data_IF_971005767175
#
_entry.id   IF_971005767175
#
_cell.length_a   1.000
_cell.length_b   1.000
_cell.length_c   1.000
_cell.angle_alpha   90.00
_cell.angle_beta   90.00
_cell.angle_gamma   90.00
#
_symmetry.space_group_name_H-M   'P 1'
#
loop_
_entity.id
_entity.type
_entity.pdbx_description
1 polymer ?
#
# COMPACT_ATOMS: atom_id res chain seq x y z
N UNK A 1 9.30 29.11 8.79
CA UNK A 1 9.92 27.67 8.67
C UNK A 1 8.51 27.26 8.39
N UNK A 2 8.30 27.06 6.76
CA UNK A 2 7.53 26.11 6.36
C UNK A 2 7.84 25.11 6.64
N UNK A 3 7.02 24.13 7.59
CA UNK A 3 7.63 22.60 7.84
C UNK A 3 7.39 21.72 6.61
N UNK A 4 8.55 21.57 5.87
CA UNK A 4 8.30 20.30 5.24
C UNK A 4 8.11 19.16 5.55
N UNK A 5 6.87 18.96 6.33
CA UNK A 5 6.93 17.29 5.90
C UNK A 5 6.45 17.13 4.36
N UNK A 6 7.65 16.91 4.20
CA UNK A 6 8.28 15.84 2.57
C UNK A 6 7.23 14.20 3.33
N UNK A 7 6.10 14.36 2.78
CA UNK A 7 5.20 13.25 2.83
C UNK A 7 5.47 11.92 2.23
N UNK A 8 6.75 12.00 2.02
CA UNK A 8 7.77 11.09 1.45
C UNK A 8 7.71 9.83 2.21
N UNK A 9 7.29 9.45 2.76
CA UNK A 9 7.56 8.63 3.95
C UNK A 9 6.07 7.59 4.15
N UNK A 10 5.09 8.21 3.51
CA UNK A 10 3.95 7.45 3.62
C UNK A 10 3.70 6.71 2.36
N UNK A 11 4.92 6.06 1.90
CA UNK A 11 3.97 4.93 0.48
C UNK A 11 2.13 4.89 0.73
N UNK A 12 1.93 5.37 -0.36
CA UNK A 12 0.44 4.98 -0.36
C UNK A 12 -0.27 3.58 -0.39
N UNK A 13 -1.14 3.38 -0.04
CA UNK A 13 -1.78 1.80 -0.28
C UNK A 13 -2.68 1.79 -1.34
N UNK A 14 -2.05 0.91 -2.00
CA UNK A 14 -2.89 0.55 -3.28
C UNK A 14 -3.78 -0.72 -3.04
N UNK A 15 -5.32 -0.53 -3.49
CA UNK A 15 -6.14 -1.99 -3.60
C UNK A 15 -5.78 -2.93 -4.75
N UNK A 16 -5.23 -4.29 -4.03
CA UNK A 16 -5.05 -5.53 -4.67
C UNK A 16 -6.37 -5.92 -5.83
N UNK A 17 -6.22 -6.17 -6.65
CA UNK A 17 -7.33 -6.73 -7.62
C UNK A 17 -7.72 -7.68 -7.12
N UNK A 18 -7.16 -8.74 -6.29
CA UNK A 18 -7.00 -10.19 -6.80
C UNK A 18 -7.55 -10.35 -4.99
N UNK A 19 -7.82 -10.38 -4.22
CA UNK A 19 -8.04 -10.12 -2.23
C UNK A 19 -9.32 -9.29 -2.25
N UNK A 20 -9.20 -7.72 -3.11
CA UNK A 20 -9.31 -6.52 -2.36
C UNK A 20 -9.09 -6.17 -1.24
N UNK A 21 -7.88 -6.59 -0.71
CA UNK A 21 -7.26 -5.80 0.34
C UNK A 21 -6.27 -4.64 0.00
N UNK A 22 -5.58 -3.90 1.21
CA UNK A 22 -4.78 -2.80 0.58
C UNK A 22 -3.25 -3.20 0.66
N UNK A 23 -2.31 -2.90 0.30
CA UNK A 23 -0.82 -2.93 0.21
C UNK A 23 0.05 -1.64 0.06
N UNK A 24 1.08 -1.73 0.50
CA UNK A 24 2.24 0.04 0.39
C UNK A 24 2.33 -0.29 -1.12
N UNK A 25 2.27 0.43 -2.33
CA UNK A 25 3.18 0.77 -3.79
C UNK A 25 4.59 0.39 -3.78
N UNK A 26 5.37 0.52 -2.79
CA UNK A 26 6.79 0.34 -2.36
C UNK A 26 7.14 -0.90 -2.01
N UNK A 27 6.29 -1.79 -1.06
CA UNK A 27 6.80 -3.12 -0.70
C UNK A 27 5.54 -4.26 -1.10
N UNK A 28 5.27 -4.13 -2.87
CA UNK A 28 3.76 -5.27 -3.12
C UNK A 28 4.61 -7.05 -2.31
N UNK A 29 5.90 -6.77 -2.49
CA UNK A 29 6.22 -8.14 -1.90
C UNK A 29 5.98 -8.55 -0.61
N UNK A 30 5.24 -7.73 0.22
CA UNK A 30 5.17 -8.00 1.60
C UNK A 30 3.40 -7.94 1.80
N UNK A 31 2.33 -7.70 0.49
CA UNK A 31 1.11 -8.03 0.43
C UNK A 31 1.21 -9.59 0.65
N UNK A 32 0.80 -10.10 1.95
CA UNK A 32 0.07 -11.27 1.96
C UNK A 32 -1.04 -11.52 1.42
N UNK A 33 -1.53 -11.68 -0.35
CA UNK A 33 -2.07 -12.18 -1.02
C UNK A 33 -2.90 -13.41 -0.71
N UNK A 34 -3.90 -13.59 -0.14
CA UNK A 34 -4.29 -14.95 0.33
C UNK A 34 -5.73 -15.42 -0.90
N UNK A 35 -5.48 -14.99 -1.97
CA UNK A 35 -6.30 -15.07 -3.16
C UNK A 35 -7.62 -14.31 -2.99
N UNK A 36 -8.67 -14.92 -4.15
CA UNK A 36 -9.26 -13.94 -4.28
C UNK A 36 -10.52 -14.59 -2.85
N UNK A 37 -11.04 -13.34 -2.18
CA UNK A 37 -11.96 -13.75 -1.00
C UNK A 37 -13.32 -14.36 -1.94
N UNK A 38 -13.73 -15.74 -1.36
CA UNK A 38 -14.54 -16.28 -2.26
C UNK A 38 -16.04 -15.95 -2.03
#
# INVERSE_FOLDING_TARGET
MITGTSNYDEVPTIPCKICGGYFKADDPENHKCEGPAQ
#
